data_IF_110073411417
#
_entry.id   IF_110073411417
#
_cell.length_a   1.000
_cell.length_b   1.000
_cell.length_c   1.000
_cell.angle_alpha   90.00
_cell.angle_beta   90.00
_cell.angle_gamma   90.00
#
_symmetry.space_group_name_H-M   'P 1'
#
loop_
_entity.id
_entity.type
_entity.pdbx_description
1 polymer ?
#
# COMPACT_ATOMS: atom_id res chain seq x y z
N UNK A 1 2.00 34.45 24.92
CA UNK A 1 0.47 33.37 25.38
C UNK A 1 0.40 33.92 26.91
N UNK A 2 -0.29 34.41 26.68
CA UNK A 2 -0.85 34.85 28.48
C UNK A 2 -1.43 33.77 29.25
N UNK A 3 -0.88 33.57 29.93
CA UNK A 3 -1.13 32.12 31.29
C UNK A 3 -2.34 32.56 31.89
N UNK A 4 -3.52 32.07 31.72
CA UNK A 4 -5.02 31.81 32.93
C UNK A 4 -5.09 31.28 33.82
N UNK A 5 -5.13 32.24 35.14
CA UNK A 5 -5.29 31.96 36.44
C UNK A 5 -6.69 31.58 36.70
N UNK A 6 -7.14 31.11 37.74
CA UNK A 6 -8.48 30.69 38.23
C UNK A 6 -8.51 31.14 40.03
N UNK A 7 -9.23 32.37 40.04
CA UNK A 7 -9.43 33.23 40.63
C UNK A 7 -10.81 32.77 41.86
N UNK A 8 -10.65 32.16 42.64
CA UNK A 8 -11.91 31.94 43.53
C UNK A 8 -12.14 33.67 44.90
N UNK A 9 -13.36 34.27 44.16
CA UNK A 9 -14.00 35.54 44.51
C UNK A 9 -14.16 34.76 46.50
N UNK A 10 -14.58 35.92 47.40
CA UNK A 10 -15.10 35.21 48.56
C UNK A 10 -16.15 34.84 48.39
N UNK A 11 -17.15 35.16 47.93
CA UNK A 11 -18.50 34.37 47.45
C UNK A 11 -18.26 33.17 46.75
N UNK A 12 -17.46 32.86 46.12
CA UNK A 12 -17.20 31.16 45.88
C UNK A 12 -17.17 30.98 44.31
N UNK A 13 -17.07 32.22 43.81
CA UNK A 13 -17.25 31.89 42.71
C UNK A 13 -15.63 31.63 41.92
N UNK A 14 -15.67 31.38 40.29
CA UNK A 14 -14.35 31.16 39.90
C UNK A 14 -14.67 31.86 38.77
N UNK A 15 -13.32 33.21 39.03
CA UNK A 15 -13.57 34.14 37.69
C UNK A 15 -12.02 33.68 36.93
N UNK A 16 -11.72 33.42 35.71
CA UNK A 16 -10.75 33.55 35.02
C UNK A 16 -9.84 34.90 34.68
N UNK A 17 -8.34 34.84 35.01
CA UNK A 17 -7.71 36.06 34.85
C UNK A 17 -6.81 35.52 33.94
N UNK A 18 -6.40 36.83 33.44
CA UNK A 18 -4.93 36.61 32.86
C UNK A 18 -3.74 37.08 33.61
N UNK A 19 -3.07 37.10 32.99
CA UNK A 19 -1.49 37.78 34.01
C UNK A 19 -1.30 39.48 33.50
N UNK A 20 -1.98 39.43 32.54
CA UNK A 20 -2.11 40.55 32.17
C UNK A 20 -3.21 41.96 32.88
N UNK A 21 -3.86 41.26 34.08
CA UNK A 21 -5.01 42.44 34.44
C UNK A 21 -4.25 41.59 35.75
N UNK A 22 -3.37 41.30 36.10
CA UNK A 22 -2.80 41.45 37.83
C UNK A 22 -2.55 42.78 38.16
N UNK A 23 -3.54 43.11 39.46
CA UNK A 23 -3.53 44.75 39.88
C UNK A 23 -4.56 45.24 39.50
N UNK A 24 -5.20 44.87 38.87
CA UNK A 24 -6.49 45.64 38.34
C UNK A 24 -7.78 45.27 38.99
N UNK A 25 -8.91 45.97 38.72
CA UNK A 25 -9.96 45.66 39.60
C UNK A 25 -10.95 45.35 38.81
N UNK A 26 -11.36 44.12 38.51
CA UNK A 26 -12.32 43.42 37.51
C UNK A 26 -13.82 43.42 38.14
N UNK A 27 -14.55 43.42 37.20
CA UNK A 27 -16.12 43.23 37.48
C UNK A 27 -16.59 41.63 37.54
N UNK A 28 -17.00 41.15 38.59
CA UNK A 28 -17.59 39.25 38.55
C UNK A 28 -18.72 39.46 38.26
N UNK A 29 -18.71 38.73 37.23
CA UNK A 29 -20.46 38.04 37.13
C UNK A 29 -21.42 38.39 37.83
N UNK A 30 -21.73 38.41 39.20
CA UNK A 30 -22.06 39.27 40.01
C UNK A 30 -22.21 40.24 40.60
N UNK A 31 -21.53 41.03 39.78
CA UNK A 31 -21.28 42.62 39.67
C UNK A 31 -20.63 43.54 40.28
N UNK A 32 -19.65 42.50 41.59
CA UNK A 32 -18.99 43.00 42.52
C UNK A 32 -17.57 43.33 41.81
N UNK A 33 -17.04 44.06 42.04
CA UNK A 33 -15.89 44.93 41.88
C UNK A 33 -14.62 43.78 43.03
N UNK A 34 -14.13 43.30 42.60
CA UNK A 34 -12.96 42.02 43.04
C UNK A 34 -11.53 42.80 42.48
N UNK A 35 -10.34 42.81 43.68
CA UNK A 35 -9.25 43.40 43.16
C UNK A 35 -8.27 42.15 42.88
N UNK A 36 -7.99 42.36 42.06
CA UNK A 36 -7.25 40.89 40.79
C UNK A 36 -5.51 41.32 42.07
N UNK A 37 -5.62 39.89 42.81
CA UNK A 37 -3.92 39.53 43.36
C UNK A 37 -3.09 39.70 42.53
N UNK A 38 -2.12 40.74 42.88
CA UNK A 38 -0.60 40.74 42.40
C UNK A 38 -0.14 39.84 41.98
N UNK A 39 0.57 39.88 40.91
CA UNK A 39 1.76 38.99 40.17
C UNK A 39 2.11 37.94 41.06
N UNK A 40 2.40 38.45 42.75
CA UNK A 40 3.83 37.49 43.24
C UNK A 40 2.10 36.40 43.91
N UNK A 41 0.78 36.56 44.28
CA UNK A 41 0.33 35.67 44.60
C UNK A 41 -0.28 34.90 43.65
N UNK A 42 -0.62 35.69 42.48
CA UNK A 42 -1.39 34.89 41.12
C UNK A 42 -0.53 33.42 40.96
N UNK A 43 1.07 33.64 40.91
CA UNK A 43 1.90 32.31 41.06
C UNK A 43 1.12 31.01 41.58
N UNK A 44 0.37 31.17 42.51
CA UNK A 44 0.63 30.46 43.97
C UNK A 44 -1.13 29.95 43.46
N UNK A 45 -1.43 30.41 42.48
CA UNK A 45 -3.08 29.51 42.03
C UNK A 45 -2.94 28.70 41.59
N UNK A 46 -3.78 27.79 41.26
CA UNK A 46 -3.99 26.72 40.57
C UNK A 46 -3.92 27.05 38.84
N UNK A 47 -2.82 26.89 37.81
CA UNK A 47 -3.01 27.25 37.02
C UNK A 47 -3.85 26.56 35.92
N UNK A 48 -4.57 26.96 34.91
CA UNK A 48 -5.18 26.28 34.69
C UNK A 48 -5.18 26.01 33.33
N UNK A 49 -4.59 24.77 32.84
CA UNK A 49 -4.04 24.54 31.82
C UNK A 49 -4.70 24.92 30.54
N UNK A 50 -4.30 25.68 29.34
CA UNK A 50 -4.63 26.11 28.14
C UNK A 50 -5.36 24.85 27.60
N UNK A 51 -6.57 24.80 27.16
CA UNK A 51 -7.55 23.69 26.15
C UNK A 51 -6.74 23.93 25.37
N UNK A 52 -6.29 23.00 25.03
CA UNK A 52 -5.33 22.23 23.80
C UNK A 52 -6.90 22.01 23.15
N UNK A 53 -7.16 23.01 22.09
CA UNK A 53 -8.08 22.82 21.60
C UNK A 53 -7.98 22.03 20.00
N UNK A 54 -7.20 20.82 20.38
CA UNK A 54 -7.40 19.68 19.55
C UNK A 54 -8.12 20.06 18.34
N UNK A 55 -7.99 20.54 17.26
CA UNK A 55 -8.71 20.64 16.31
C UNK A 55 -9.13 19.16 15.79
N UNK A 56 -10.17 18.82 15.79
CA UNK A 56 -10.72 17.63 15.52
C UNK A 56 -9.98 17.08 13.88
N UNK A 57 -9.01 16.95 13.00
CA UNK A 57 -9.00 16.81 11.79
C UNK A 57 -10.12 15.46 11.28
N UNK A 58 -10.57 15.68 10.53
CA UNK A 58 -11.57 14.59 9.83
C UNK A 58 -10.28 14.15 8.96
N UNK A 59 -10.67 13.05 8.50
CA UNK A 59 -10.46 12.48 6.99
C UNK A 59 -10.80 12.69 6.30
N UNK A 60 -10.11 13.25 5.27
CA UNK A 60 -10.93 13.77 4.19
C UNK A 60 -11.44 12.82 3.19
N UNK A 61 -12.27 12.69 2.31
CA UNK A 61 -13.12 11.33 1.53
C UNK A 61 -11.97 10.84 0.46
N UNK A 62 -10.87 11.76 0.41
CA UNK A 62 -9.57 11.59 -0.58
C UNK A 62 -8.91 10.28 0.27
N UNK A 63 -8.29 10.96 1.27
CA UNK A 63 -8.10 10.09 2.30
C UNK A 63 -8.23 8.75 2.36
N UNK A 64 -9.20 8.58 2.86
CA UNK A 64 -10.25 6.89 2.64
C UNK A 64 -10.16 6.35 1.63
N UNK A 65 -10.23 6.92 0.53
CA UNK A 65 -10.63 6.22 -0.99
C UNK A 65 -8.83 5.62 -1.29
N UNK A 66 -7.66 6.74 -1.15
CA UNK A 66 -6.43 6.23 -1.01
C UNK A 66 -5.92 4.86 -0.12
N UNK A 67 -6.56 5.15 1.15
CA UNK A 67 -6.14 4.48 1.87
C UNK A 67 -6.88 2.85 2.04
N UNK A 68 -8.27 2.90 1.39
CA UNK A 68 -9.17 1.58 0.75
C UNK A 68 -8.35 0.74 -0.54
N UNK A 69 -8.44 1.71 -1.35
CA UNK A 69 -7.64 1.24 -2.74
C UNK A 69 -6.08 0.52 -2.41
N UNK A 70 -5.18 1.12 -1.76
CA UNK A 70 -3.70 0.95 -1.14
C UNK A 70 -3.89 -0.50 -0.52
N UNK A 71 -4.85 -0.40 0.50
CA UNK A 71 -5.54 -1.94 1.42
C UNK A 71 -5.71 -3.04 0.62
N UNK A 72 -6.62 -3.13 -0.47
CA UNK A 72 -7.30 -3.74 -1.44
C UNK A 72 -6.16 -4.78 -2.55
N UNK A 73 -5.49 -3.44 -3.20
CA UNK A 73 -4.10 -4.12 -3.68
C UNK A 73 -3.33 -4.88 -2.94
N UNK A 74 -3.20 -3.99 -1.30
CA UNK A 74 -1.88 -5.16 -0.87
C UNK A 74 -2.07 -6.10 -0.20
N UNK A 75 -3.86 -6.48 0.20
CA UNK A 75 -4.41 -8.16 0.22
C UNK A 75 -4.27 -8.95 -1.02
N UNK A 76 -4.96 -8.30 -2.12
CA UNK A 76 -4.67 -9.06 -3.31
C UNK A 76 -3.27 -9.85 -3.41
N UNK A 77 -2.20 -8.70 -3.32
CA UNK A 77 -0.74 -8.90 -3.55
C UNK A 77 -0.54 -9.89 -2.67
N UNK A 78 -0.65 -9.99 -1.60
CA UNK A 78 -0.57 -10.64 -0.24
C UNK A 78 -1.21 -12.40 -1.11
N UNK A 79 -2.32 -12.22 -1.01
CA UNK A 79 -2.95 -13.59 -1.34
C UNK A 79 -2.42 -14.30 -2.94
N UNK A 80 -2.22 -13.50 -3.58
CA UNK A 80 -1.07 -14.09 -4.90
C UNK A 80 0.36 -14.37 -4.64
N UNK A 81 0.85 -13.95 -3.65
CA UNK A 81 2.29 -14.53 -3.32
C UNK A 81 1.67 -15.41 -2.70
N UNK A 82 0.93 -15.78 -1.48
CA UNK A 82 1.03 -17.03 -0.73
C UNK A 82 0.42 -17.89 -1.74
N UNK A 83 -0.72 -18.03 -2.16
CA UNK A 83 -0.94 -18.83 -3.29
C UNK A 83 -0.09 -19.85 -4.25
N UNK A 84 0.87 -18.86 -4.60
CA UNK A 84 1.99 -18.90 -5.34
C UNK A 84 3.21 -19.67 -4.88
N UNK A 85 3.70 -18.96 -3.88
CA UNK A 85 4.49 -19.73 -3.23
C UNK A 85 4.40 -20.86 -2.00
N UNK A 86 3.25 -20.84 -1.09
CA UNK A 86 3.07 -21.58 -0.02
C UNK A 86 2.72 -23.14 -0.87
N UNK A 87 1.13 -22.92 -1.23
CA UNK A 87 -0.29 -23.45 -1.63
C UNK A 87 0.74 -24.44 -2.98
N UNK A 88 0.60 -23.58 -4.10
CA UNK A 88 0.87 -24.14 -5.19
C UNK A 88 2.52 -24.21 -5.51
N UNK A 89 3.55 -24.42 -4.96
CA UNK A 89 5.04 -24.32 -5.00
C UNK A 89 5.21 -25.19 -6.42
N UNK A 90 6.02 -24.28 -7.28
CA UNK A 90 6.51 -25.47 -8.47
C UNK A 90 8.02 -24.69 -8.61
N UNK A 91 8.75 -25.57 -9.13
CA UNK A 91 10.48 -25.45 -8.90
C UNK A 91 10.15 -23.68 -10.35
N UNK A 92 11.08 -22.85 -10.37
CA UNK A 92 11.75 -22.00 -11.22
C UNK A 92 12.12 -22.74 -12.01
N UNK A 93 11.79 -23.43 -13.29
CA UNK A 93 12.18 -23.92 -14.76
C UNK A 93 13.07 -23.29 -15.47
N UNK A 94 14.23 -23.16 -15.71
CA UNK A 94 14.82 -22.49 -16.95
C UNK A 94 14.23 -23.50 -18.31
N UNK A 95 13.24 -22.76 -18.69
CA UNK A 95 12.99 -22.86 -19.84
C UNK A 95 13.55 -23.24 -21.21
N UNK A 96 14.64 -24.24 -21.31
CA UNK A 96 14.99 -24.34 -22.30
C UNK A 96 14.19 -24.11 -24.36
N UNK A 97 14.08 -22.50 -24.63
CA UNK A 97 12.78 -22.32 -24.95
C UNK A 97 13.18 -22.44 -26.56
N UNK A 98 13.74 -23.15 -26.95
CA UNK A 98 14.63 -23.08 -28.51
C UNK A 98 14.91 -24.85 -28.52
N UNK A 99 13.75 -24.93 -29.29
CA UNK A 99 14.26 -26.52 -30.53
C UNK A 99 15.14 -26.25 -31.08
N UNK A 100 16.08 -27.46 -31.05
CA UNK A 100 17.27 -26.99 -32.10
C UNK A 100 16.78 -26.52 -33.37
N UNK A 101 17.74 -25.49 -33.64
CA UNK A 101 17.15 -25.10 -34.76
C UNK A 101 17.10 -25.85 -36.14
N UNK A 102 17.89 -26.87 -36.27
CA UNK A 102 18.03 -27.97 -37.28
C UNK A 102 16.39 -28.51 -37.87
N UNK A 103 16.07 -28.80 -36.44
CA UNK A 103 14.64 -29.36 -35.87
C UNK A 103 13.67 -28.08 -36.60
N UNK A 104 13.46 -26.90 -36.37
CA UNK A 104 12.67 -25.90 -37.09
C UNK A 104 12.63 -25.68 -38.59
N UNK A 105 14.10 -26.33 -38.98
CA UNK A 105 14.07 -25.83 -40.42
C UNK A 105 13.76 -27.01 -41.26
N UNK A 106 13.38 -28.37 -40.51
CA UNK A 106 12.99 -29.64 -41.08
C UNK A 106 11.04 -29.16 -41.58
N UNK A 107 10.77 -28.65 -40.06
CA UNK A 107 9.17 -28.28 -39.84
C UNK A 107 8.65 -27.35 -40.65
N UNK A 108 9.40 -26.29 -41.09
CA UNK A 108 8.96 -24.98 -41.46
C UNK A 108 8.54 -25.21 -43.27
N UNK A 109 8.69 -25.61 -43.73
CA UNK A 109 8.76 -26.00 -45.20
C UNK A 109 6.98 -26.65 -45.70
N UNK A 110 6.68 -26.34 -46.50
CA UNK A 110 5.17 -26.70 -47.40
C UNK A 110 5.45 -27.70 -47.91
N UNK A 111 4.75 -29.24 -47.48
CA UNK A 111 4.70 -29.89 -47.57
C UNK A 111 4.65 -30.85 -48.97
N UNK A 112 3.98 -29.81 -49.69
CA UNK A 112 3.59 -29.87 -51.08
C UNK A 112 4.95 -29.87 -52.45
N UNK A 113 5.80 -29.30 -51.36
CA UNK A 113 7.16 -28.21 -52.01
C UNK A 113 8.37 -29.61 -51.75
N UNK A 114 8.23 -30.87 -51.09
CA UNK A 114 9.09 -31.43 -50.69
C UNK A 114 9.50 -32.49 -51.52
N UNK A 115 10.52 -32.25 -51.78
CA UNK A 115 11.13 -33.74 -52.91
C UNK A 115 11.31 -34.96 -52.22
N UNK A 116 11.62 -36.02 -52.67
CA UNK A 116 11.86 -37.57 -52.73
C UNK A 116 12.64 -37.73 -51.00
N UNK A 117 14.36 -37.03 -51.43
CA UNK A 117 15.08 -37.06 -50.83
C UNK A 117 14.49 -36.14 -49.56
N UNK A 118 14.06 -35.37 -49.21
CA UNK A 118 14.00 -34.44 -48.14
C UNK A 118 12.66 -35.35 -47.16
N UNK A 119 11.23 -36.22 -47.92
CA UNK A 119 10.95 -36.95 -47.83
C UNK A 119 11.55 -37.97 -46.50
N UNK A 120 12.53 -38.68 -47.45
CA UNK A 120 13.17 -39.67 -46.73
C UNK A 120 13.61 -39.61 -45.64
N UNK A 121 14.59 -38.01 -45.54
CA UNK A 121 15.71 -37.65 -44.63
C UNK A 121 14.44 -37.10 -43.33
N UNK A 122 13.03 -36.35 -43.59
CA UNK A 122 12.21 -36.19 -42.90
C UNK A 122 11.93 -37.74 -41.93
N UNK A 123 11.55 -39.04 -42.42
CA UNK A 123 11.14 -40.09 -42.30
C UNK A 123 12.52 -40.51 -41.27
N UNK A 124 13.47 -40.49 -41.47
CA UNK A 124 14.71 -41.01 -40.82
C UNK A 124 14.65 -40.48 -39.35
N UNK A 125 14.52 -39.40 -39.42
CA UNK A 125 14.40 -38.16 -38.34
C UNK A 125 13.08 -38.10 -37.58
N UNK A 126 12.08 -38.77 -38.05
CA UNK A 126 11.25 -38.68 -36.96
C UNK A 126 10.74 -40.24 -36.66
N UNK A 127 11.35 -41.30 -37.04
CA UNK A 127 11.78 -42.60 -36.77
C UNK A 127 13.08 -42.83 -35.43
N UNK A 128 13.51 -41.77 -35.20
CA UNK A 128 14.58 -41.73 -34.56
C UNK A 128 13.20 -41.70 -32.73
N UNK A 129 14.11 -42.14 -31.77
CA UNK A 129 13.02 -42.47 -30.41
C UNK A 129 13.07 -41.03 -29.82
N UNK A 130 13.91 -39.87 -29.96
CA UNK A 130 13.23 -38.92 -28.89
C UNK A 130 12.95 -37.53 -29.98
N UNK A 131 12.76 -37.94 -31.29
CA UNK A 131 12.51 -36.54 -32.25
C UNK A 131 10.81 -36.63 -32.08
N UNK A 132 10.01 -37.44 -32.29
CA UNK A 132 8.74 -37.83 -31.76
C UNK A 132 8.27 -37.08 -30.42
N UNK A 133 9.12 -37.58 -29.51
CA UNK A 133 8.90 -37.10 -27.83
C UNK A 133 9.43 -35.43 -27.83
N UNK A 134 10.34 -35.01 -28.46
CA UNK A 134 10.34 -33.33 -28.90
C UNK A 134 9.56 -32.12 -29.36
N UNK A 135 8.86 -33.10 -30.59
CA UNK A 135 7.66 -32.69 -30.99
C UNK A 135 6.48 -32.58 -30.11
N UNK A 136 5.83 -33.80 -29.60
CA UNK A 136 4.98 -33.87 -28.85
C UNK A 136 5.02 -32.96 -27.53
N UNK A 137 5.92 -33.23 -27.21
CA UNK A 137 6.83 -31.97 -25.98
C UNK A 137 6.71 -30.49 -26.20
N UNK A 138 6.72 -30.61 -27.38
CA UNK A 138 6.20 -28.74 -28.12
C UNK A 138 4.81 -28.55 -28.19
N UNK A 139 4.28 -29.75 -28.76
CA UNK A 139 2.98 -29.31 -29.34
C UNK A 139 1.66 -29.46 -28.37
N UNK A 140 1.55 -29.54 -26.92
CA UNK A 140 1.02 -29.54 -25.91
C UNK A 140 0.74 -29.27 -24.75
N UNK A 141 1.41 -30.09 -23.69
CA UNK A 141 1.14 -30.05 -22.76
C UNK A 141 2.52 -29.20 -21.82
N UNK A 142 3.81 -29.57 -22.69
CA UNK A 142 5.26 -29.06 -22.03
C UNK A 142 4.70 -27.47 -22.15
N UNK A 143 4.70 -27.26 -23.17
CA UNK A 143 4.11 -25.67 -23.84
C UNK A 143 3.01 -24.90 -22.96
N UNK A 144 1.84 -25.64 -22.69
CA UNK A 144 1.09 -25.29 -21.52
C UNK A 144 1.89 -25.05 -19.80
N UNK A 145 2.99 -25.62 -19.68
CA UNK A 145 2.91 -25.72 -18.51
C UNK A 145 4.49 -24.96 -18.18
N UNK A 146 4.56 -24.54 -20.01
CA UNK A 146 5.85 -23.40 -19.88
C UNK A 146 5.19 -21.86 -19.88
N UNK A 147 4.33 -22.08 -20.66
CA UNK A 147 3.52 -20.85 -20.71
C UNK A 147 2.63 -19.91 -19.14
N UNK A 148 2.08 -21.78 -18.73
CA UNK A 148 1.54 -21.66 -17.22
C UNK A 148 2.87 -20.80 -16.27
N UNK A 149 4.07 -21.75 -16.18
CA UNK A 149 5.37 -21.37 -15.22
C UNK A 149 5.31 -19.81 -15.64
N UNK A 150 5.60 -19.28 -16.59
CA UNK A 150 6.04 -18.05 -17.06
C UNK A 150 4.39 -16.91 -16.49
N UNK A 151 3.75 -17.43 -16.73
CA UNK A 151 2.83 -16.45 -16.09
C UNK A 151 2.53 -16.51 -14.96
N UNK A 152 2.57 -17.90 -14.45
CA UNK A 152 3.08 -17.58 -12.53
C UNK A 152 4.49 -16.24 -12.15
N UNK A 153 5.38 -16.66 -12.76
CA UNK A 153 6.08 -15.64 -12.95
C UNK A 153 6.22 -14.18 -12.55
N UNK A 154 5.14 -13.74 -14.07
CA UNK A 154 4.97 -12.88 -14.34
C UNK A 154 3.82 -12.59 -13.19
N UNK A 155 3.13 -12.89 -12.64
CA UNK A 155 2.00 -12.68 -12.04
C UNK A 155 2.61 -12.83 -9.89
N UNK A 156 3.84 -13.61 -10.11
CA UNK A 156 4.45 -13.33 -9.04
C UNK A 156 5.14 -11.49 -8.43
N UNK A 157 5.54 -11.40 -9.74
CA UNK A 157 6.53 -10.24 -10.16
C UNK A 157 5.51 -8.96 -9.92
N UNK A 158 4.64 -8.91 -10.41
CA UNK A 158 3.25 -8.07 -10.60
C UNK A 158 2.83 -8.42 -9.11
N UNK A 159 2.66 -9.14 -8.26
CA UNK A 159 2.27 -9.15 -7.23
C UNK A 159 3.19 -8.44 -5.86
N UNK A 160 4.50 -9.07 -6.25
CA UNK A 160 5.33 -7.85 -5.41
C UNK A 160 5.32 -6.68 -6.04
N UNK A 161 4.79 -5.82 -7.12
CA UNK A 161 4.84 -4.84 -7.61
C UNK A 161 3.69 -3.54 -6.92
N UNK A 162 2.84 -4.55 -6.79
CA UNK A 162 1.54 -4.10 -6.41
C UNK A 162 1.40 -4.18 -4.44
N UNK A 163 2.00 -5.17 -4.18
CA UNK A 163 2.43 -4.63 -2.63
C UNK A 163 3.04 -3.38 -2.15
N UNK A 164 4.58 -3.12 -3.24
CA UNK A 164 5.02 -2.08 -2.73
C UNK A 164 3.83 -0.92 -3.24
N UNK A 165 3.26 -0.73 -4.28
CA UNK A 165 2.47 0.18 -4.83
C UNK A 165 1.17 0.13 -3.86
N UNK A 166 0.89 -0.16 -3.45
CA UNK A 166 -0.40 -0.42 -1.97
C UNK A 166 0.31 -0.23 -1.01
N UNK A 167 1.16 -0.28 -0.39
CA UNK A 167 1.87 0.56 0.69
C UNK A 167 2.15 1.70 0.64
N UNK A 168 2.36 2.09 -1.10
CA UNK A 168 2.95 3.58 -1.05
C UNK A 168 1.93 4.50 -1.18
N UNK A 169 0.66 3.39 -1.57
CA UNK A 169 -0.48 4.31 -1.35
C UNK A 169 -1.17 4.95 0.06
N UNK A 170 -1.12 3.33 0.72
CA UNK A 170 -1.45 3.87 2.15
C UNK A 170 -0.76 4.76 2.89
N UNK A 171 0.51 4.90 2.92
CA UNK A 171 1.53 5.41 3.30
C UNK A 171 0.99 6.94 2.56
N UNK A 172 1.18 7.36 1.24
CA UNK A 172 0.79 8.68 0.78
C UNK A 172 -0.81 9.32 1.60
N UNK A 173 -1.65 8.38 1.48
CA UNK A 173 -3.30 8.93 2.67
C UNK A 173 -2.99 9.90 3.72
N UNK A 174 -2.09 9.13 4.47
CA UNK A 174 -1.61 10.09 5.94
C UNK A 174 -1.39 11.49 5.41
N UNK A 175 -0.18 11.51 4.40
CA UNK A 175 0.42 13.01 4.00
C UNK A 175 -0.58 13.76 3.25
N UNK A 176 -1.55 13.49 3.36
CA UNK A 176 -2.92 14.32 2.56
C UNK A 176 -3.23 15.13 3.33
N UNK A 177 -3.71 16.65 2.93
CA UNK A 177 -4.42 17.61 3.90
C UNK A 177 -5.66 17.11 4.25
N UNK A 178 -6.09 16.93 5.70
CA UNK A 178 -7.61 16.27 6.39
C UNK A 178 -8.45 17.76 6.16
N UNK A 179 -9.48 17.77 6.26
CA UNK A 179 -10.68 18.53 6.15
C UNK A 179 -10.77 18.95 7.37
N UNK A 180 -10.29 20.36 7.40
CA UNK A 180 -10.53 21.33 9.13
C UNK A 180 -12.58 21.11 9.18
N UNK A 181 -12.62 20.50 10.42
CA UNK A 181 -14.02 20.93 10.90
C UNK A 181 -14.07 21.89 11.40
N UNK A 182 -15.03 22.51 10.93
CA UNK A 182 -15.43 24.10 11.18
C UNK A 182 -16.81 23.82 12.47
#
# INVERSE_FOLDING_TARGET
MAQTYLLKTPDGEEVHVETSQAGETITTPSGKQVEVPTLREMKKLPLVEPEKTTVKRKWSLGQSILLVIGLLITFVSIGAIIMFTVIFPAPMQTVERELPAEVVKVIEGDIDSWDLDRMIDFWDFATQRDALDQLRANGGIDRFMIDTAQNRQFSLIGSVIGLFAGMVLMVASFFLPGTKVE
#
